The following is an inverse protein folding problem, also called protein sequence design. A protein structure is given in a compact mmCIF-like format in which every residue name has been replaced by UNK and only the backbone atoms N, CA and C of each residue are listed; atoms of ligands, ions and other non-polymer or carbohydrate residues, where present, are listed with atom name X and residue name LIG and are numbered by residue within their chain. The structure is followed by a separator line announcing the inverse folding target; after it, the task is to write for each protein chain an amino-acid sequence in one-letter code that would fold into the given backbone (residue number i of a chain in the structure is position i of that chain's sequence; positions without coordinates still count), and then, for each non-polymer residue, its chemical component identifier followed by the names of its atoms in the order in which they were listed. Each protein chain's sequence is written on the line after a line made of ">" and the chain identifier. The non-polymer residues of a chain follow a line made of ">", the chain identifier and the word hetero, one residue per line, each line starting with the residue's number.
data_IF_254548328334
#
_entry.id   IF_254548328334
#
_cell.length_a   1.000
_cell.length_b   1.000
_cell.length_c   1.000
_cell.angle_alpha   90.00
_cell.angle_beta   90.00
_cell.angle_gamma   90.00
#
_symmetry.space_group_name_H-M   'P 1'
#
loop_
_entity.id
_entity.type
_entity.pdbx_description
1 polymer ?
#
# COMPACT_ATOMS: atom_id res chain seq x y z
N UNK A 1 -60.83 -48.46 -26.17
CA UNK A 1 -59.20 -47.64 -25.43
C UNK A 1 -58.61 -47.21 -26.37
N UNK A 2 -58.28 -46.25 -26.32
CA UNK A 2 -56.91 -45.30 -27.54
C UNK A 2 -56.30 -44.20 -26.60
N UNK A 3 -55.03 -45.08 -25.96
CA UNK A 3 -54.29 -43.97 -25.32
C UNK A 3 -54.09 -42.75 -26.35
N UNK A 4 -54.19 -41.45 -25.65
CA UNK A 4 -53.49 -40.69 -26.27
C UNK A 4 -52.01 -40.46 -26.46
N UNK A 5 -51.00 -40.46 -26.97
CA UNK A 5 -49.30 -40.58 -26.90
C UNK A 5 -49.09 -38.88 -26.62
N UNK A 6 -49.64 -37.99 -26.35
CA UNK A 6 -48.96 -36.80 -26.76
C UNK A 6 -49.01 -35.67 -25.43
N UNK A 7 -49.63 -36.19 -24.05
CA UNK A 7 -49.62 -35.98 -22.93
C UNK A 7 -48.43 -35.70 -22.31
N UNK A 8 -47.55 -37.00 -22.20
CA UNK A 8 -46.61 -37.18 -21.88
C UNK A 8 -45.28 -36.62 -22.28
N UNK A 9 -45.35 -35.94 -23.45
CA UNK A 9 -44.35 -35.52 -24.08
C UNK A 9 -44.13 -33.53 -24.07
N UNK A 10 -45.45 -33.09 -23.88
CA UNK A 10 -46.05 -31.64 -23.46
C UNK A 10 -45.04 -31.46 -22.17
N UNK A 11 -45.74 -32.38 -21.07
CA UNK A 11 -45.30 -32.13 -19.31
C UNK A 11 -43.53 -32.37 -19.41
N UNK A 12 -42.99 -33.45 -19.59
CA UNK A 12 -41.67 -33.11 -20.04
C UNK A 12 -41.01 -31.92 -20.48
N UNK A 13 -41.82 -31.36 -21.69
CA UNK A 13 -40.84 -30.15 -22.54
C UNK A 13 -41.23 -28.86 -21.40
N UNK A 14 -42.26 -28.94 -20.83
CA UNK A 14 -42.43 -27.90 -19.40
C UNK A 14 -41.57 -27.99 -18.66
N UNK A 15 -41.51 -28.46 -17.82
CA UNK A 15 -40.67 -29.00 -16.82
C UNK A 15 -39.01 -28.52 -17.33
N UNK A 16 -38.47 -29.35 -18.65
CA UNK A 16 -37.47 -28.81 -18.94
C UNK A 16 -37.07 -27.65 -18.92
N UNK A 17 -37.88 -26.44 -19.65
CA UNK A 17 -37.60 -25.23 -19.43
C UNK A 17 -38.12 -24.43 -18.32
N UNK A 18 -38.95 -25.03 -17.58
CA UNK A 18 -38.66 -24.12 -16.04
C UNK A 18 -37.56 -24.53 -15.49
N UNK A 19 -37.02 -25.43 -15.30
CA UNK A 19 -35.43 -25.84 -14.79
C UNK A 19 -34.40 -25.49 -15.41
N UNK A 20 -34.46 -25.20 -17.06
CA UNK A 20 -33.48 -23.97 -17.28
C UNK A 20 -33.71 -22.61 -17.24
N UNK A 21 -35.28 -22.16 -17.02
CA UNK A 21 -35.13 -20.62 -16.47
C UNK A 21 -34.79 -20.51 -15.35
N UNK A 22 -34.87 -21.61 -14.30
CA UNK A 22 -34.31 -21.37 -13.18
C UNK A 22 -32.56 -21.49 -12.61
N UNK A 23 -32.08 -22.45 -13.57
CA UNK A 23 -30.95 -22.26 -13.69
C UNK A 23 -30.10 -21.71 -13.98
N UNK A 24 -30.92 -20.50 -14.94
CA UNK A 24 -29.95 -19.93 -16.06
C UNK A 24 -30.34 -18.43 -14.83
N UNK A 25 -30.91 -18.56 -13.95
CA UNK A 25 -31.20 -16.99 -13.34
C UNK A 25 -29.98 -16.57 -11.77
N UNK A 26 -30.34 -18.48 -11.59
CA UNK A 26 -28.95 -18.70 -10.35
C UNK A 26 -27.79 -18.65 -10.72
N UNK A 27 -27.32 -18.88 -12.03
CA UNK A 27 -26.36 -19.02 -12.99
C UNK A 27 -26.13 -16.85 -12.72
N UNK A 28 -26.77 -16.04 -12.96
CA UNK A 28 -26.83 -14.43 -12.87
C UNK A 28 -26.19 -14.08 -11.79
N UNK A 29 -27.13 -14.67 -10.61
CA UNK A 29 -26.81 -14.27 -9.32
C UNK A 29 -25.92 -14.85 -8.62
N UNK A 30 -25.58 -16.08 -8.94
CA UNK A 30 -23.98 -15.96 -8.68
C UNK A 30 -22.93 -15.09 -9.52
N UNK A 31 -23.09 -14.44 -10.95
CA UNK A 31 -21.84 -13.98 -11.00
C UNK A 31 -22.11 -12.39 -10.41
N UNK A 32 -23.65 -12.43 -10.40
CA UNK A 32 -23.61 -11.03 -9.58
C UNK A 32 -23.30 -10.77 -8.55
N UNK A 33 -23.35 -11.47 -7.31
CA UNK A 33 -23.00 -11.87 -5.91
C UNK A 33 -21.58 -11.75 -6.21
N UNK A 34 -20.51 -12.61 -6.80
CA UNK A 34 -19.44 -12.25 -7.37
C UNK A 34 -18.95 -10.84 -7.50
N UNK A 35 -19.26 -9.92 -8.53
CA UNK A 35 -19.25 -8.43 -8.49
C UNK A 35 -19.30 -7.91 -7.25
N UNK A 36 -20.48 -8.10 -6.77
CA UNK A 36 -20.64 -7.20 -5.59
C UNK A 36 -19.67 -7.48 -4.32
N UNK A 37 -19.17 -8.57 -4.29
CA UNK A 37 -18.06 -9.17 -2.87
C UNK A 37 -16.89 -8.57 -2.90
N UNK A 38 -16.33 -8.50 -4.71
CA UNK A 38 -15.54 -7.93 -5.47
C UNK A 38 -15.27 -6.11 -5.50
N UNK A 39 -16.44 -5.52 -5.47
CA UNK A 39 -16.30 -4.40 -5.13
C UNK A 39 -16.41 -3.60 -3.57
N UNK A 40 -17.24 -4.62 -2.71
CA UNK A 40 -17.27 -4.76 -1.49
C UNK A 40 -15.55 -4.00 -0.98
N UNK A 41 -14.84 -5.88 -1.44
CA UNK A 41 -13.52 -5.50 -1.30
C UNK A 41 -12.61 -4.99 -1.43
N UNK A 42 -12.62 -4.32 -2.82
CA UNK A 42 -11.94 -2.96 -3.08
C UNK A 42 -11.93 -1.79 -2.51
N UNK A 43 -13.27 -1.45 -2.25
CA UNK A 43 -13.77 -0.47 -1.16
C UNK A 43 -13.06 -0.11 0.38
N UNK A 44 -12.99 -1.42 0.73
CA UNK A 44 -12.18 -1.50 2.24
C UNK A 44 -10.88 -1.52 2.58
N UNK A 45 -9.86 -1.62 0.79
CA UNK A 45 -8.74 -1.21 0.88
C UNK A 45 -8.38 -0.94 -0.50
N UNK A 46 -9.22 0.26 -0.98
CA UNK A 46 -8.59 1.44 -2.07
C UNK A 46 -7.58 1.32 -2.68
N UNK A 47 -6.78 1.85 -1.52
CA UNK A 47 -5.27 2.19 -1.92
C UNK A 47 -4.19 0.94 -2.42
N UNK A 48 -4.56 -0.29 -2.37
CA UNK A 48 -3.95 -1.47 -2.70
C UNK A 48 -4.54 -1.46 -3.79
N UNK A 49 -5.74 -1.12 -4.22
CA UNK A 49 -6.35 -1.73 -5.57
C UNK A 49 -6.07 -0.50 -6.71
N UNK A 50 -5.53 0.94 -6.08
CA UNK A 50 -5.28 2.18 -7.03
C UNK A 50 -3.48 1.46 -6.95
N UNK A 51 -3.03 1.03 -6.29
CA UNK A 51 -1.50 0.61 -6.61
C UNK A 51 -1.52 -0.62 -7.84
N UNK A 52 -2.80 -1.29 -7.43
CA UNK A 52 -2.37 -2.12 -9.03
C UNK A 52 -2.69 -1.85 -10.09
N UNK A 53 -3.92 -0.40 -10.01
CA UNK A 53 -3.86 0.07 -11.15
C UNK A 53 -2.80 1.31 -11.41
N UNK A 54 -2.01 1.23 -10.60
CA UNK A 54 -0.29 2.00 -11.20
C UNK A 54 0.45 1.56 -11.78
N UNK A 55 0.44 -0.15 -11.82
CA UNK A 55 1.29 -0.75 -12.43
C UNK A 55 0.81 -0.58 -14.11
N UNK A 56 0.01 -0.22 -14.54
CA UNK A 56 -0.05 -0.32 -15.81
C UNK A 56 -0.14 1.21 -16.28
N UNK A 57 0.64 0.85 -17.61
CA UNK A 57 1.92 2.09 -17.88
C UNK A 57 0.66 2.75 -18.89
N UNK A 58 -0.68 2.66 -19.52
CA UNK A 58 -1.77 4.06 -19.72
C UNK A 58 -2.19 4.67 -18.97
N UNK A 59 -2.62 4.16 -17.51
CA UNK A 59 -3.43 5.11 -16.82
C UNK A 59 -2.69 6.10 -16.31
N UNK A 60 -3.02 7.33 -16.32
CA UNK A 60 -2.33 8.65 -15.94
C UNK A 60 -2.53 8.57 -14.26
N UNK A 61 -1.52 8.67 -13.43
CA UNK A 61 -1.52 9.32 -12.33
C UNK A 61 -2.97 9.81 -11.55
N UNK A 62 -3.23 11.06 -12.24
CA UNK A 62 -3.89 11.69 -11.55
C UNK A 62 -5.42 11.11 -11.55
N UNK A 63 -5.84 10.24 -12.98
CA UNK A 63 -7.41 9.24 -12.56
C UNK A 63 -7.00 8.09 -12.06
N UNK A 64 -6.17 7.44 -11.35
CA UNK A 64 -5.97 6.34 -10.57
C UNK A 64 -6.96 6.35 -9.53
N UNK A 65 -7.05 6.99 -8.81
CA UNK A 65 -8.53 7.34 -7.51
C UNK A 65 -9.56 7.41 -8.22
N UNK A 66 -9.56 8.23 -8.94
CA UNK A 66 -10.63 8.80 -9.73
C UNK A 66 -11.23 6.77 -10.22
N UNK A 67 -10.29 6.06 -11.09
CA UNK A 67 -11.00 5.10 -11.40
C UNK A 67 -11.21 4.00 -10.48
N UNK A 68 -10.47 3.98 -9.19
CA UNK A 68 -10.38 3.27 -8.08
C UNK A 68 -11.64 3.33 -7.35
N UNK A 69 -11.78 4.11 -7.43
CA UNK A 69 -13.52 4.67 -6.57
C UNK A 69 -14.48 4.19 -7.76
N UNK A 70 -14.44 5.07 -8.88
CA UNK A 70 -15.74 4.74 -9.57
C UNK A 70 -16.26 3.05 -10.33
N UNK A 71 -15.09 2.25 -10.36
CA UNK A 71 -15.18 0.96 -10.72
C UNK A 71 -15.57 0.51 -9.38
N UNK A 72 -15.02 0.32 -8.26
CA UNK A 72 -15.18 -0.39 -7.10
C UNK A 72 -17.25 0.47 -6.39
N UNK A 73 -17.49 1.55 -7.18
CA UNK A 73 -18.97 1.86 -6.55
C UNK A 73 -19.90 1.25 -7.92
N UNK A 74 -19.41 1.40 -9.34
CA UNK A 74 -19.83 0.38 -10.16
C UNK A 74 -20.18 -0.68 -9.84
N UNK A 75 -19.26 -1.72 -9.51
CA UNK A 75 -19.43 -2.97 -9.67
C UNK A 75 -20.48 -3.46 -7.92
N UNK A 76 -20.51 -2.33 -6.83
CA UNK A 76 -21.19 -2.53 -5.83
C UNK A 76 -22.62 -1.87 -6.41
N UNK A 77 -23.16 -0.61 -7.24
CA UNK A 77 -24.09 -0.19 -8.20
C UNK A 77 -24.79 -1.61 -8.73
N UNK A 78 -24.33 -2.25 -10.10
CA UNK A 78 -25.09 -3.34 -10.35
C UNK A 78 -25.28 -4.83 -9.39
N UNK A 79 -24.50 -4.48 -8.28
CA UNK A 79 -25.11 -5.63 -7.67
C UNK A 79 -26.14 -5.04 -6.48
N UNK A 80 -26.27 -3.99 -6.06
CA UNK A 80 -27.24 -3.27 -5.35
C UNK A 80 -28.78 -3.62 -6.39
N UNK A 81 -29.03 -3.17 -7.59
CA UNK A 81 -29.81 -3.01 -8.61
C UNK A 81 -30.24 -4.27 -8.64
N UNK A 82 -29.40 -5.69 -9.14
CA UNK A 82 -29.90 -6.93 -9.07
C UNK A 82 -30.55 -7.03 -7.82
N UNK A 83 -30.15 -7.11 -6.93
CA UNK A 83 -30.68 -7.62 -5.33
C UNK A 83 -32.23 -6.80 -4.87
N UNK A 84 -32.45 -5.51 -5.51
CA UNK A 84 -33.18 -4.72 -5.34
C UNK A 84 -34.20 -4.79 -6.28
N UNK A 85 -33.87 -5.81 -7.29
CA UNK A 85 -35.08 -6.17 -8.38
C UNK A 85 -35.38 -4.59 -9.61
N UNK A 86 -33.87 -3.85 -9.18
CA UNK A 86 -34.24 -2.54 -10.00
C UNK A 86 -34.22 -2.46 -11.44
N UNK A 87 -34.34 -2.99 -12.66
CA UNK A 87 -33.92 -2.49 -13.83
C UNK A 87 -33.23 -3.70 -14.03
N UNK A 88 -33.23 -4.68 -13.78
CA UNK A 88 -32.54 -6.16 -13.98
C UNK A 88 -31.88 -6.17 -15.80
N UNK A 89 -32.48 -5.54 -16.37
CA UNK A 89 -31.95 -5.45 -17.27
C UNK A 89 -30.30 -4.74 -17.60
N UNK A 90 -30.78 -3.53 -16.88
CA UNK A 90 -29.64 -2.17 -17.16
C UNK A 90 -28.57 -3.22 -15.62
N UNK A 91 -28.78 -3.75 -14.79
CA UNK A 91 -27.70 -4.49 -14.03
C UNK A 91 -27.00 -5.58 -14.47
N UNK A 92 -27.56 -6.31 -15.46
CA UNK A 92 -27.08 -7.37 -16.19
C UNK A 92 -26.23 -6.86 -17.35
N UNK A 93 -26.63 -5.41 -17.96
CA UNK A 93 -26.14 -5.13 -19.33
C UNK A 93 -24.67 -4.30 -19.04
N UNK A 94 -24.51 -3.68 -17.16
CA UNK A 94 -23.33 -2.92 -16.92
C UNK A 94 -22.60 -4.06 -16.36
N UNK A 95 -23.33 -5.33 -15.69
CA UNK A 95 -22.26 -6.25 -15.10
C UNK A 95 -21.82 -6.84 -16.96
N UNK A 96 -22.03 -7.06 -17.80
CA UNK A 96 -21.28 -7.39 -18.72
C UNK A 96 -20.74 -6.62 -19.78
N UNK A 97 -21.27 -5.06 -19.50
CA UNK A 97 -20.19 -4.24 -19.81
C UNK A 97 -18.81 -4.37 -19.06
N UNK A 98 -18.94 -4.22 -18.08
CA UNK A 98 -18.03 -3.94 -17.25
C UNK A 98 -16.65 -5.42 -17.03
N UNK A 99 -17.11 -6.45 -17.15
CA UNK A 99 -16.67 -7.52 -17.66
C UNK A 99 -15.84 -7.85 -18.63
N UNK A 100 -16.63 -7.06 -19.84
CA UNK A 100 -16.12 -6.78 -21.38
C UNK A 100 -15.32 -5.45 -21.29
N UNK A 101 -14.90 -4.94 -20.49
CA UNK A 101 -13.88 -3.96 -20.50
C UNK A 101 -13.21 -4.23 -19.70
N UNK A 102 -13.01 -4.90 -18.61
CA UNK A 102 -12.22 -5.86 -17.76
C UNK A 102 -11.60 -6.83 -18.46
N UNK A 103 -11.76 -7.26 -19.09
CA UNK A 103 -11.29 -8.28 -19.96
C UNK A 103 -10.42 -8.32 -20.99
N UNK A 104 -10.94 -6.97 -21.80
CA UNK A 104 -10.34 -6.59 -22.71
C UNK A 104 -9.32 -5.84 -22.51
N UNK A 105 -9.03 -4.83 -21.73
CA UNK A 105 -7.94 -4.08 -20.77
C UNK A 105 -6.87 -5.37 -20.18
N UNK A 106 -7.50 -6.38 -19.38
CA UNK A 106 -6.50 -7.27 -19.43
C UNK A 106 -5.71 -8.11 -20.78
N UNK A 107 -6.87 -8.45 -21.94
CA UNK A 107 -6.13 -9.25 -22.90
C UNK A 107 -5.16 -8.22 -23.81
N UNK A 108 -5.30 -6.70 -23.20
CA UNK A 108 -4.76 -5.71 -24.11
C UNK A 108 -3.03 -5.79 -23.39
N UNK A 109 -3.31 -5.78 -22.08
CA UNK A 109 -1.84 -6.00 -21.20
C UNK A 109 -1.23 -7.10 -21.06
N UNK A 110 -1.78 -8.31 -22.07
CA UNK A 110 -0.81 -9.37 -21.84
C UNK A 110 -0.12 -9.12 -23.25
N UNK A 111 -0.83 -8.03 -24.32
CA UNK A 111 0.35 -8.00 -26.07
C UNK A 111 1.12 -7.01 -25.39
N UNK A 112 1.03 -6.25 -24.50
CA UNK A 112 1.96 -5.27 -24.12
C UNK A 112 2.23 -4.95 -22.58
N UNK A 113 2.88 -5.75 -22.08
CA UNK A 113 2.97 -6.33 -20.52
C UNK A 113 3.37 -4.64 -19.81
N UNK A 114 4.18 -4.10 -20.69
CA UNK A 114 5.35 -3.12 -20.39
C UNK A 114 6.77 -3.00 -20.21
N UNK A 115 7.83 -3.06 -20.37
CA UNK A 115 9.01 -2.83 -19.65
C UNK A 115 8.65 -3.76 -18.00
N UNK A 116 9.59 -4.71 -17.68
CA UNK A 116 9.64 -5.19 -16.56
C UNK A 116 10.04 -4.00 -15.72
N UNK A 117 10.13 -4.08 -14.03
CA UNK A 117 10.62 -2.84 -13.52
C UNK A 117 12.07 -3.26 -13.38
N UNK A 118 13.10 -2.29 -14.53
CA UNK A 118 14.57 -2.16 -14.65
C UNK A 118 15.61 -1.84 -13.87
N UNK A 119 14.62 -1.50 -11.81
CA UNK A 119 15.17 -2.43 -10.38
C UNK A 119 15.62 -3.54 -10.29
N UNK A 120 16.96 -3.82 -10.16
CA UNK A 120 17.75 -5.19 -9.66
C UNK A 120 16.69 -5.46 -8.55
N UNK A 121 15.81 -5.38 -7.79
CA UNK A 121 14.98 -5.80 -6.85
C UNK A 121 14.18 -7.04 -7.26
N UNK A 122 15.39 -8.49 -6.83
CA UNK A 122 14.61 -9.26 -6.88
C UNK A 122 12.66 -9.66 -6.21
N UNK A 123 12.88 -8.96 -5.43
CA UNK A 123 11.35 -9.08 -4.91
C UNK A 123 10.11 -8.46 -5.76
N UNK A 124 10.35 -7.63 -6.19
CA UNK A 124 9.43 -6.69 -7.19
C UNK A 124 9.01 -7.65 -8.46
N UNK A 125 10.44 -8.07 -9.29
CA UNK A 125 10.57 -9.02 -10.22
C UNK A 125 9.74 -10.47 -10.12
N UNK A 126 9.14 -10.86 -8.83
CA UNK A 126 9.03 -12.16 -8.24
C UNK A 126 6.91 -11.78 -8.03
N UNK A 127 7.44 -10.37 -7.71
CA UNK A 127 5.41 -9.97 -7.83
C UNK A 127 5.08 -9.36 -9.04
N UNK A 128 6.08 -8.46 -9.92
CA UNK A 128 6.03 -8.63 -11.58
C UNK A 128 5.40 -9.94 -11.89
N UNK A 129 6.81 -10.82 -11.77
CA UNK A 129 6.10 -12.41 -12.76
C UNK A 129 5.09 -13.30 -11.97
N UNK A 130 4.92 -13.11 -10.88
CA UNK A 130 3.39 -13.45 -10.13
C UNK A 130 2.15 -12.89 -10.42
N UNK A 131 1.97 -11.45 -10.78
CA UNK A 131 1.41 -10.84 -11.37
C UNK A 131 1.02 -11.02 -13.02
N UNK A 132 1.92 -10.85 -13.21
CA UNK A 132 1.75 -11.73 -14.78
C UNK A 132 0.97 -12.81 -15.21
N UNK A 133 1.47 -13.34 -14.16
CA UNK A 133 1.40 -14.95 -14.26
C UNK A 133 -0.44 -15.25 -13.85
N UNK A 134 -0.59 -14.16 -13.29
CA UNK A 134 -1.95 -14.15 -12.56
C UNK A 134 -2.94 -13.38 -13.46
N UNK A 135 -2.47 -12.78 -14.98
CA UNK A 135 -3.44 -12.25 -15.78
C UNK A 135 -4.17 -13.19 -16.59
N UNK A 136 -3.46 -14.20 -16.59
CA UNK A 136 -4.00 -15.52 -17.84
C UNK A 136 -5.42 -16.14 -16.79
N UNK A 137 -4.83 -16.14 -15.67
CA UNK A 137 -6.14 -16.78 -15.03
C UNK A 137 -7.68 -15.90 -14.76
N UNK A 138 -7.10 -14.49 -14.83
CA UNK A 138 -7.94 -13.46 -14.31
C UNK A 138 -8.45 -13.57 -15.61
N UNK A 139 -7.95 -13.40 -17.06
CA UNK A 139 -9.07 -13.17 -18.42
C UNK A 139 -9.85 -14.47 -18.40
N UNK A 140 -9.54 -15.51 -18.25
CA UNK A 140 -9.63 -17.21 -17.91
C UNK A 140 -11.24 -16.64 -17.02
N UNK A 141 -11.02 -16.34 -15.62
CA UNK A 141 -12.21 -16.22 -14.64
C UNK A 141 -13.19 -15.25 -15.23
N UNK A 142 -13.07 -13.75 -15.62
CA UNK A 142 -13.45 -12.73 -16.76
C UNK A 142 -14.60 -13.37 -17.32
N UNK A 143 -13.48 -14.15 -18.53
CA UNK A 143 -14.65 -14.91 -19.77
C UNK A 143 -15.67 -15.59 -18.51
N UNK A 144 -14.95 -16.91 -18.11
CA UNK A 144 -16.28 -17.95 -17.33
C UNK A 144 -17.35 -16.89 -16.67
N UNK A 145 -17.11 -15.77 -16.10
CA UNK A 145 -17.92 -14.89 -15.34
C UNK A 145 -19.34 -14.34 -16.24
N UNK A 146 -18.18 -13.93 -17.89
CA UNK A 146 -19.13 -12.98 -18.80
C UNK A 146 -19.89 -14.07 -19.56
N UNK A 147 -19.71 -15.54 -20.35
CA UNK A 147 -20.34 -16.50 -20.64
C UNK A 147 -21.35 -17.36 -19.50
N UNK A 148 -21.04 -17.03 -18.27
CA UNK A 148 -22.35 -17.78 -17.42
C UNK A 148 -23.06 -16.63 -17.15
N UNK A 149 -23.09 -15.17 -17.23
CA UNK A 149 -23.81 -14.26 -17.11
C UNK A 149 -24.59 -14.07 -18.59
N UNK A 150 -24.28 -14.56 -19.28
CA UNK A 150 -25.11 -14.57 -20.89
C UNK A 150 -25.53 -15.42 -21.46
N UNK A 151 -25.04 -16.76 -20.81
CA UNK A 151 -25.69 -17.82 -20.72
C UNK A 151 -26.87 -17.76 -20.14
N UNK A 152 -26.74 -17.49 -18.44
CA UNK A 152 -27.64 -17.61 -17.72
C UNK A 152 -28.89 -16.19 -17.76
N UNK A 153 -28.78 -15.19 -18.44
CA UNK A 153 -29.54 -14.22 -18.75
C UNK A 153 -29.96 -14.72 -20.22
N UNK A 154 -29.70 -15.30 -21.07
CA UNK A 154 -30.31 -15.78 -22.48
C UNK A 154 -31.24 -17.12 -21.96
N UNK A 155 -31.35 -18.20 -21.11
CA UNK A 155 -31.91 -18.80 -20.24
C UNK A 155 -33.08 -18.26 -19.45
N UNK A 156 -32.62 -17.44 -18.61
CA UNK A 156 -33.71 -16.85 -17.60
C UNK A 156 -34.62 -15.70 -18.26
N UNK A 157 -34.74 -15.38 -19.28
CA UNK A 157 -35.70 -14.76 -20.14
C UNK A 157 -35.62 -12.97 -19.83
N UNK A 158 -34.63 -13.05 -19.11
CA UNK A 158 -34.14 -11.22 -18.65
C UNK A 158 -34.16 -10.41 -19.73
N UNK A 159 -33.66 -10.82 -20.96
CA UNK A 159 -33.88 -9.97 -22.42
C UNK A 159 -35.62 -9.62 -22.72
N UNK A 160 -36.17 -10.90 -22.36
CA UNK A 160 -37.41 -11.20 -23.19
C UNK A 160 -38.36 -9.58 -22.39
N UNK A 161 -38.96 -9.27 -23.56
CA UNK A 161 -39.89 -8.03 -23.64
C UNK A 161 -40.67 -8.78 -23.00
N UNK A 162 -41.93 -7.84 -21.86
CA UNK A 162 -43.27 -8.72 -21.85
C UNK A 162 -43.96 -8.55 -23.14
N UNK A 163 -44.29 -9.49 -23.99
CA UNK A 163 -44.64 -9.87 -25.02
C UNK A 163 -46.49 -9.47 -24.30
N UNK A 164 -46.73 -8.52 -24.98
CA UNK A 164 -47.87 -7.93 -25.15
C UNK A 164 -48.64 -9.23 -25.40
N UNK A 165 -49.07 -9.88 -25.07
CA UNK A 165 -50.12 -11.33 -25.42
C UNK A 165 -51.49 -10.70 -25.74
N UNK A 166 -52.65 -10.80 -26.20
CA UNK A 166 -53.57 -9.83 -26.38
C UNK A 166 -54.81 -10.61 -25.22
N UNK A 167 -55.31 -9.83 -24.70
CA UNK A 167 -56.59 -10.74 -23.65
C UNK A 167 -57.33 -11.84 -23.68
N UNK A 168 -57.20 -12.70 -22.76
CA UNK A 168 -57.76 -13.75 -22.26
C UNK A 168 -58.61 -13.53 -20.80
N UNK A 169 -59.47 -12.96 -21.14
CA UNK A 169 -60.86 -13.08 -20.04
C UNK A 169 -60.86 -14.58 -19.68
N UNK A 170 -60.12 -14.56 -18.55
CA UNK A 170 -60.16 -15.78 -17.15
C UNK A 170 -61.62 -15.51 -16.68
N UNK A 171 -62.39 -16.58 -17.24
CA UNK A 171 -64.13 -16.96 -16.52
C UNK A 171 -63.93 -17.37 -15.21
N UNK A 172 -64.71 -16.70 -14.25
CA UNK A 172 -64.78 -16.56 -13.22
C UNK A 172 -64.81 -18.48 -12.65
N UNK A 173 -64.35 -19.31 -12.02
CA UNK A 173 -64.18 -20.32 -11.53
C UNK A 173 -63.76 -20.38 -10.11
N UNK A 174 -64.90 -20.64 -9.10
CA UNK A 174 -65.43 -20.95 -8.22
C UNK A 174 -64.03 -20.81 -7.04
N UNK A 175 -64.21 -20.70 -5.63
CA UNK A 175 -63.03 -20.35 -4.74
C UNK A 175 -62.91 -21.92 -4.15
N UNK A 176 -61.52 -22.07 -4.36
CA UNK A 176 -60.74 -23.09 -3.67
C UNK A 176 -60.30 -23.16 -2.26
N UNK A 177 -60.99 -23.99 -1.16
CA UNK A 177 -60.67 -23.45 -0.15
C UNK A 177 -58.85 -23.47 0.12
N UNK A 178 -58.22 -22.40 0.91
CA UNK A 178 -57.14 -22.10 1.28
C UNK A 178 -57.07 -22.71 2.46
N UNK A 179 -55.81 -24.22 2.36
CA UNK A 179 -54.64 -24.22 3.49
C UNK A 179 -53.98 -23.85 3.66
N UNK A 180 -52.97 -23.41 4.78
CA UNK A 180 -52.03 -22.44 5.33
C UNK A 180 -50.61 -23.27 4.86
N UNK A 181 -49.99 -22.93 3.78
CA UNK A 181 -48.10 -23.49 3.78
C UNK A 181 -47.85 -23.03 5.73
N UNK A 182 -47.19 -23.54 5.98
CA UNK A 182 -46.55 -23.62 7.11
C UNK A 182 -45.56 -22.78 6.73
N UNK A 183 -45.31 -21.29 7.70
CA UNK A 183 -43.80 -21.01 8.77
C UNK A 183 -42.70 -20.65 7.66
N UNK A 184 -42.43 -19.60 7.04
CA UNK A 184 -41.10 -19.13 6.50
C UNK A 184 -40.50 -18.03 7.51
N UNK A 185 -39.67 -18.84 8.53
CA UNK A 185 -39.39 -18.00 9.77
C UNK A 185 -38.41 -16.85 8.64
N UNK A 186 -39.31 -15.36 8.45
CA UNK A 186 -38.27 -14.17 8.50
C UNK A 186 -37.52 -13.92 9.72
N UNK A 187 -36.31 -13.25 9.15
CA UNK A 187 -35.88 -12.78 10.60
C UNK A 187 -35.93 -12.20 11.02
N UNK A 188 -36.24 -11.42 12.49
CA UNK A 188 -37.15 -10.65 12.56
C UNK A 188 -36.13 -9.33 13.03
N UNK A 189 -36.54 -8.29 12.72
CA UNK A 189 -36.06 -6.73 12.74
C UNK A 189 -35.07 -6.62 13.95
N UNK A 190 -35.56 -7.61 15.36
CA UNK A 190 -34.96 -7.58 16.08
C UNK A 190 -33.53 -8.28 16.17
N UNK A 191 -33.55 -9.57 15.43
CA UNK A 191 -32.26 -10.63 15.55
C UNK A 191 -31.30 -9.81 14.77
N UNK A 192 -31.98 -8.98 13.60
CA UNK A 192 -30.79 -8.11 12.89
C UNK A 192 -30.14 -7.11 13.33
N UNK A 193 -30.57 -6.13 14.60
CA UNK A 193 -30.68 -5.30 15.32
C UNK A 193 -29.46 -5.88 16.80
N UNK A 194 -29.60 -6.98 16.85
CA UNK A 194 -29.01 -7.76 17.83
C UNK A 194 -27.54 -8.15 17.21
N UNK A 195 -27.95 -8.77 15.97
CA UNK A 195 -26.51 -8.90 15.26
C UNK A 195 -25.50 -7.70 15.45
N UNK A 196 -26.02 -7.04 14.73
CA UNK A 196 -25.31 -5.68 14.23
C UNK A 196 -24.57 -5.21 16.13
N UNK A 197 -25.54 -5.21 16.75
CA UNK A 197 -25.42 -4.52 18.27
C UNK A 197 -23.99 -5.65 18.60
N UNK A 198 -24.01 -7.09 18.56
CA UNK A 198 -22.92 -8.02 18.50
C UNK A 198 -21.86 -7.81 17.81
N UNK A 199 -21.93 -7.01 16.64
CA UNK A 199 -20.85 -7.07 15.86
C UNK A 199 -20.11 -6.10 15.98
N UNK A 200 -20.54 -4.55 16.47
CA UNK A 200 -20.30 -3.02 16.57
C UNK A 200 -19.69 -3.67 18.23
N UNK A 201 -19.86 -3.99 19.24
CA UNK A 201 -19.06 -4.65 20.31
C UNK A 201 -18.39 -5.38 19.78
N UNK A 202 -18.05 -6.44 18.82
CA UNK A 202 -16.82 -7.14 18.91
C UNK A 202 -15.77 -6.25 17.97
N UNK A 203 -16.19 -5.41 16.86
CA UNK A 203 -15.29 -4.69 16.56
C UNK A 203 -14.32 -3.49 17.32
N UNK A 204 -15.18 -3.05 18.30
CA UNK A 204 -14.83 -2.26 19.12
C UNK A 204 -13.97 -2.81 20.05
N UNK A 205 -13.94 -4.28 20.87
CA UNK A 205 -13.27 -4.69 21.44
C UNK A 205 -11.98 -4.72 20.52
N UNK A 206 -11.99 -5.42 18.94
CA UNK A 206 -10.90 -5.64 18.42
C UNK A 206 -10.21 -4.53 17.96
N UNK A 207 -10.28 -3.25 17.95
CA UNK A 207 -9.75 -1.91 17.35
C UNK A 207 -8.55 -1.81 17.79
N UNK A 208 -8.63 -1.66 19.30
CA UNK A 208 -7.49 -1.65 20.12
C UNK A 208 -6.25 -2.64 19.85
N UNK A 209 -6.78 -3.78 19.98
CA UNK A 209 -4.97 -5.09 19.36
C UNK A 209 -4.93 -4.72 18.31
N UNK A 210 -5.57 -4.26 16.92
CA UNK A 210 -4.97 -4.22 15.60
C UNK A 210 -3.88 -2.70 16.22
N UNK A 211 -4.19 -1.66 16.49
CA UNK A 211 -3.55 -0.63 16.60
C UNK A 211 -2.12 -1.20 16.92
N UNK A 212 -1.76 -2.00 17.91
CA UNK A 212 -0.50 -2.73 18.25
C UNK A 212 0.30 -3.50 17.34
N UNK A 213 -0.73 -4.18 16.93
CA UNK A 213 0.03 -5.29 15.81
C UNK A 213 0.69 -4.26 14.23
N UNK A 214 -0.74 -3.42 13.88
CA UNK A 214 0.32 -1.94 13.03
C UNK A 214 1.54 -1.54 13.72
N UNK A 215 2.04 -1.42 14.90
CA UNK A 215 2.97 -0.38 15.62
C UNK A 215 3.70 -1.57 15.54
N UNK A 216 3.77 -2.59 15.53
CA UNK A 216 5.25 -3.87 15.30
C UNK A 216 5.30 -3.91 13.94
N UNK A 217 4.36 -4.27 13.18
CA UNK A 217 4.60 -4.17 11.55
C UNK A 217 5.21 -2.81 10.95
N UNK A 218 5.00 -1.94 12.00
CA UNK A 218 5.91 -0.58 11.23
C UNK A 218 7.32 -0.49 11.82
N UNK A 219 7.58 -1.09 12.65
CA UNK A 219 8.72 -1.17 14.02
C UNK A 219 10.18 -2.33 12.90
N UNK A 220 9.06 -3.65 12.71
CA UNK A 220 9.47 -3.99 11.40
C UNK A 220 10.30 -3.91 10.33
N UNK A 221 9.40 -3.18 10.10
CA UNK A 221 10.05 -2.19 8.32
C UNK A 221 10.96 -1.42 8.17
N UNK A 222 10.72 -0.48 9.83
CA UNK A 222 11.90 0.98 10.20
C UNK A 222 13.25 -0.03 9.69
N UNK A 223 13.50 -1.19 10.60
CA UNK A 223 14.78 -1.92 11.08
C UNK A 223 14.94 -2.67 10.07
N UNK A 224 14.02 -2.98 8.74
CA UNK A 224 14.49 -3.64 7.34
C UNK A 224 14.95 -2.43 6.45
N UNK A 225 14.42 -1.62 6.81
CA UNK A 225 15.39 -0.09 5.55
C UNK A 225 16.12 0.56 5.82
N UNK A 226 16.22 0.92 7.60
CA UNK A 226 17.56 0.68 8.59
C UNK A 226 18.80 0.12 7.64
N UNK A 227 18.57 -1.01 7.55
CA UNK A 227 19.38 -2.60 7.03
C UNK A 227 19.82 -1.77 6.10
N UNK A 228 19.02 -1.75 4.83
CA UNK A 228 19.38 -1.55 3.61
C UNK A 228 20.06 0.07 4.09
N UNK A 229 19.68 0.57 4.14
CA UNK A 229 20.29 2.23 3.80
C UNK A 229 21.69 1.63 4.58
N UNK A 230 21.75 1.26 5.68
CA UNK A 230 23.32 0.89 6.18
C UNK A 230 24.15 0.51 5.33
N UNK A 231 23.64 -1.19 4.57
CA UNK A 231 24.14 -1.40 3.64
C UNK A 231 24.17 -0.74 2.21
N UNK A 232 23.91 -0.01 1.92
CA UNK A 232 23.95 1.14 0.92
C UNK A 232 24.94 2.40 1.44
N UNK A 233 25.11 2.74 2.13
CA UNK A 233 26.09 3.06 2.73
C UNK A 233 27.34 2.48 2.83
N UNK A 234 27.29 1.45 3.29
CA UNK A 234 28.51 0.30 3.59
C UNK A 234 29.33 0.31 1.98
N UNK A 235 28.37 0.09 1.20
CA UNK A 235 28.68 -0.22 -0.51
C UNK A 235 29.21 1.02 -1.10
N UNK A 236 28.67 2.17 -0.67
CA UNK A 236 29.39 3.51 -1.27
C UNK A 236 30.34 3.41 -1.19
N UNK A 237 31.01 3.41 0.45
CA UNK A 237 32.23 3.64 1.27
C UNK A 237 33.31 2.80 0.24
N UNK A 238 32.45 1.57 -0.22
CA UNK A 238 33.44 0.56 -1.30
C UNK A 238 33.94 1.59 -2.47
N UNK A 239 33.13 2.09 -2.76
CA UNK A 239 32.88 2.41 -4.29
C UNK A 239 33.42 3.72 -4.09
N UNK A 240 34.12 4.35 -3.29
CA UNK A 240 34.61 5.90 -2.75
C UNK A 240 35.89 5.61 -2.12
N UNK A 241 36.47 5.45 -2.00
CA UNK A 241 37.58 5.05 -1.24
C UNK A 241 38.04 4.89 0.41
N UNK A 242 36.81 4.12 0.51
CA UNK A 242 36.84 3.89 2.30
C UNK A 242 35.50 5.06 2.43
N UNK A 243 35.01 6.25 2.15
CA UNK A 243 34.87 8.06 1.99
C UNK A 243 33.57 7.83 2.50
N UNK A 244 33.06 7.65 3.69
CA UNK A 244 31.33 8.72 3.97
C UNK A 244 30.79 9.00 3.03
N UNK A 245 29.41 9.63 2.91
CA UNK A 245 28.56 9.95 1.56
C UNK A 245 29.13 11.76 2.87
N UNK A 246 29.90 12.38 1.74
CA UNK A 246 30.07 14.19 1.66
C UNK A 246 29.98 14.38 0.31
N UNK A 247 28.80 15.47 0.40
CA UNK A 247 28.42 16.38 -1.25
C UNK A 247 28.53 17.79 -1.50
N UNK A 248 29.05 18.20 0.25
CA UNK A 248 29.19 19.62 0.33
C UNK A 248 30.35 19.92 0.47
N UNK A 249 30.61 21.32 0.40
CA UNK A 249 32.30 22.02 0.41
C UNK A 249 32.08 23.01 1.25
N UNK A 250 32.87 22.71 2.00
CA UNK A 250 32.79 23.54 3.29
C UNK A 250 33.64 25.28 3.00
N UNK A 251 34.24 25.31 2.20
CA UNK A 251 34.71 26.28 1.41
C UNK A 251 33.55 27.40 0.83
N UNK A 252 32.28 26.59 0.63
CA UNK A 252 31.37 27.21 0.23
C UNK A 252 30.11 27.50 0.94
N UNK A 253 29.44 28.41 0.80
CA UNK A 253 28.31 29.77 1.48
C UNK A 253 26.87 28.19 0.92
N UNK A 254 27.09 27.71 -0.20
CA UNK A 254 26.21 26.20 -0.85
C UNK A 254 26.54 25.97 -1.44
N UNK A 255 26.31 24.52 -1.65
CA UNK A 255 26.94 23.49 -2.82
C UNK A 255 26.02 23.45 -3.44
N UNK A 256 25.79 23.62 -4.63
CA UNK A 256 24.88 23.16 -5.54
C UNK A 256 25.45 21.81 -6.30
N UNK A 257 23.89 21.29 -6.18
CA UNK A 257 23.70 20.04 -6.73
C UNK A 257 22.89 19.88 -8.21
N UNK A 258 22.82 18.68 -8.94
CA UNK A 258 22.08 18.88 -9.69
C UNK A 258 21.57 17.20 -10.49
N UNK A 259 20.32 17.19 -9.96
CA UNK A 259 19.80 15.65 -9.45
C UNK A 259 18.54 15.92 -10.39
N UNK A 260 18.47 14.64 -11.06
CA UNK A 260 17.51 14.21 -12.56
C UNK A 260 17.05 16.10 -12.93
N UNK A 261 17.82 16.42 -13.34
CA UNK A 261 18.33 17.85 -14.24
C UNK A 261 17.26 19.09 -13.59
N UNK A 262 17.26 18.71 -12.27
CA UNK A 262 16.72 20.19 -11.20
C UNK A 262 18.12 20.80 -10.22
N UNK A 263 18.14 21.90 -10.25
CA UNK A 263 19.91 22.26 -9.10
C UNK A 263 18.69 22.47 -7.51
N UNK A 264 19.66 21.87 -6.77
CA UNK A 264 19.63 22.04 -5.81
C UNK A 264 20.89 22.94 -4.71
N UNK A 265 20.73 23.99 -4.10
CA UNK A 265 21.14 24.68 -3.31
C UNK A 265 21.58 24.03 -1.75
N UNK A 266 22.61 23.61 -1.24
CA UNK A 266 22.40 22.84 0.00
C UNK A 266 23.21 23.94 0.89
N UNK A 267 23.50 24.06 2.04
CA UNK A 267 24.07 24.24 3.14
C UNK A 267 24.55 22.89 3.78
N UNK A 268 26.21 23.42 4.20
CA UNK A 268 27.01 22.39 4.52
C UNK A 268 26.66 21.39 5.09
N UNK A 269 25.90 21.44 6.27
CA UNK A 269 24.88 20.50 7.19
C UNK A 269 23.73 20.01 6.56
N UNK A 270 23.23 20.05 5.14
CA UNK A 270 21.99 19.85 4.63
C UNK A 270 22.11 18.26 4.50
N UNK A 271 23.10 17.27 3.96
CA UNK A 271 23.53 16.16 4.23
C UNK A 271 22.97 15.47 4.82
N UNK A 272 22.46 15.98 6.37
CA UNK A 272 21.67 14.95 7.68
C UNK A 272 20.67 14.90 7.07
N UNK A 273 19.72 15.68 6.35
CA UNK A 273 18.31 15.44 6.00
C UNK A 273 18.55 15.14 4.58
N UNK A 274 19.61 15.40 3.58
CA UNK A 274 19.13 15.52 2.10
C UNK A 274 20.11 14.52 1.46
N UNK A 275 20.87 13.01 2.27
CA UNK A 275 21.86 12.37 2.04
C UNK A 275 21.18 11.80 0.92
N UNK A 276 20.11 11.42 0.62
CA UNK A 276 19.78 9.94 -0.53
C UNK A 276 20.08 11.07 -1.44
N UNK A 277 19.67 11.86 -2.07
CA UNK A 277 20.64 12.88 -3.29
C UNK A 277 22.44 12.45 -3.35
N UNK A 278 23.04 11.77 -2.79
CA UNK A 278 24.16 11.50 -3.03
C UNK A 278 24.18 10.19 -3.48
N UNK A 279 23.05 9.27 -3.25
CA UNK A 279 23.12 7.92 -3.35
C UNK A 279 21.89 7.82 -4.49
N UNK A 280 21.58 8.71 -4.45
CA UNK A 280 20.27 8.22 -5.38
C UNK A 280 20.54 7.69 -6.82
N UNK A 281 21.68 8.23 -7.91
CA UNK A 281 21.51 7.44 -8.83
C UNK A 281 22.09 5.79 -9.17
N UNK A 282 23.25 5.84 -7.97
CA UNK A 282 23.95 4.64 -7.90
C UNK A 282 23.11 3.53 -7.19
N UNK A 283 22.18 3.63 -5.74
CA UNK A 283 21.80 3.08 -4.91
C UNK A 283 19.85 2.92 -4.79
N UNK A 284 19.63 3.99 -5.45
CA UNK A 284 17.86 4.37 -5.57
C UNK A 284 17.43 4.44 -6.58
N UNK A 285 18.06 4.07 -7.59
CA UNK A 285 17.22 4.19 -9.12
C UNK A 285 17.16 5.70 -9.66
N UNK A 286 17.84 6.11 -8.89
CA UNK A 286 17.09 8.20 -9.35
C UNK A 286 15.83 8.33 -9.12
N UNK A 287 15.19 7.16 -8.06
CA UNK A 287 14.24 7.75 -7.90
C UNK A 287 13.70 8.72 -6.27
N UNK A 288 13.72 9.88 -6.11
CA UNK A 288 13.63 10.31 -4.83
C UNK A 288 12.16 10.23 -4.14
N UNK A 289 11.55 9.83 -4.84
CA UNK A 289 10.31 8.69 -4.12
C UNK A 289 10.24 7.48 -4.06
N UNK A 290 11.70 6.78 -3.79
CA UNK A 290 11.98 5.64 -3.29
C UNK A 290 11.34 4.99 -1.93
N UNK A 291 10.17 4.11 -2.14
CA UNK A 291 9.51 3.61 -0.94
C UNK A 291 10.12 3.34 0.54
N UNK A 292 11.49 2.81 0.60
CA UNK A 292 12.37 2.70 1.91
C UNK A 292 12.32 4.13 2.28
N UNK A 293 12.49 5.12 1.30
CA UNK A 293 12.93 6.70 1.55
C UNK A 293 12.30 7.17 2.34
N UNK A 294 10.64 7.39 1.85
CA UNK A 294 9.43 8.11 2.72
C UNK A 294 8.40 7.25 3.03
N UNK A 295 8.37 6.09 2.85
CA UNK A 295 6.91 5.10 3.65
C UNK A 295 7.32 5.51 5.29
N UNK A 296 7.92 5.70 5.89
CA UNK A 296 7.79 5.78 7.29
C UNK A 296 7.02 7.20 8.13
N UNK A 297 7.58 8.32 6.94
CA UNK A 297 7.29 9.17 7.32
C UNK A 297 5.76 10.10 6.27
N UNK A 298 5.08 9.20 6.18
CA UNK A 298 3.74 9.98 5.16
C UNK A 298 3.34 10.80 6.19
N UNK A 299 3.42 11.03 7.39
CA UNK A 299 2.60 11.65 7.92
C UNK A 299 3.32 12.70 8.84
N UNK A 300 5.03 12.80 8.90
CA UNK A 300 5.63 13.66 8.73
C UNK A 300 6.28 14.16 7.93
N UNK A 301 7.10 13.73 6.52
CA UNK A 301 7.52 14.28 5.70
C UNK A 301 6.62 14.91 4.93
N UNK A 302 5.65 14.91 4.97
CA UNK A 302 4.52 16.14 4.14
C UNK A 302 4.71 17.52 4.91
N UNK A 303 4.71 17.46 6.65
CA UNK A 303 4.72 18.87 6.94
C UNK A 303 5.87 19.43 7.24
N UNK A 304 7.25 18.92 6.75
CA UNK A 304 8.46 19.08 7.07
C UNK A 304 9.59 19.08 5.68
N UNK A 305 9.11 18.49 4.92
CA UNK A 305 9.99 18.44 3.17
C UNK A 305 10.81 17.31 3.46
N UNK A 306 11.11 16.52 5.12
CA UNK A 306 12.43 15.78 5.01
C UNK A 306 12.02 14.11 4.38
N UNK A 307 13.17 13.28 3.90
CA UNK A 307 12.90 12.24 3.85
C UNK A 307 13.18 11.16 5.67
N UNK A 308 12.59 9.71 5.09
CA UNK A 308 11.66 9.27 6.19
C UNK A 308 13.24 8.72 7.58
N UNK A 309 14.46 9.41 7.22
CA UNK A 309 15.90 9.30 8.13
C UNK A 309 16.59 10.23 8.08
N UNK A 310 17.77 10.27 8.53
CA UNK A 310 18.12 11.34 9.19
C UNK A 310 19.88 10.64 9.21
N UNK A 311 20.79 11.54 8.60
CA UNK A 311 22.29 11.10 8.22
C UNK A 311 23.14 11.69 9.33
N UNK A 312 23.86 10.60 10.42
CA UNK A 312 24.82 11.12 11.21
C UNK A 312 25.51 12.14 10.81
N UNK A 313 25.25 13.56 11.30
CA UNK A 313 25.91 14.54 11.57
C UNK A 313 27.61 13.89 11.08
N UNK A 314 28.15 13.44 12.68
CA UNK A 314 29.33 12.83 13.22
C UNK A 314 29.99 12.27 12.05
N UNK A 315 29.83 12.40 10.41
CA UNK A 315 30.29 11.37 9.23
C UNK A 315 30.89 12.67 8.43
N UNK A 316 30.64 14.09 8.76
CA UNK A 316 30.43 15.18 7.87
C UNK A 316 31.57 16.10 8.01
N UNK A 317 32.21 15.89 9.63
CA UNK A 317 33.63 16.18 9.90
C UNK A 317 34.35 15.34 10.63
N UNK A 318 35.85 16.16 10.57
CA UNK A 318 36.80 14.86 11.21
C UNK A 318 36.64 14.93 12.68
N UNK A 319 36.98 13.83 13.44
CA UNK A 319 36.68 13.70 14.52
C UNK A 319 36.97 14.33 15.61
N UNK A 320 38.26 15.50 15.44
CA UNK A 320 38.72 16.09 16.16
C UNK A 320 37.56 17.66 16.40
N UNK A 321 36.68 17.82 15.52
CA UNK A 321 35.76 18.59 15.33
C UNK A 321 34.70 18.73 16.42
N UNK A 322 34.67 17.25 16.89
CA UNK A 322 33.22 16.87 17.52
C UNK A 322 33.98 16.86 19.01
N UNK A 323 35.41 17.21 19.38
CA UNK A 323 35.61 17.22 20.85
C UNK A 323 35.93 18.91 21.28
N UNK A 324 35.46 19.00 22.21
CA UNK A 324 35.53 20.71 22.60
C UNK A 324 36.83 21.01 22.74
N UNK A 325 37.71 19.87 23.05
CA UNK A 325 39.11 20.46 23.96
C UNK A 325 39.97 20.54 22.39
N UNK A 326 40.01 19.97 21.00
CA UNK A 326 40.73 19.52 19.83
C UNK A 326 39.60 20.51 18.73
N UNK A 327 38.64 21.21 19.34
CA UNK A 327 37.78 22.08 17.89
C UNK A 327 38.85 22.99 17.62
N UNK A 328 39.01 23.37 16.47
CA UNK A 328 39.62 24.68 15.78
C UNK A 328 38.91 25.36 14.79
N UNK A 329 38.00 24.54 14.25
CA UNK A 329 37.16 25.45 13.12
C UNK A 329 36.58 24.64 11.88
N UNK A 330 36.22 25.27 10.67
CA UNK A 330 36.13 25.22 9.36
C UNK A 330 36.64 24.63 8.75
N UNK A 331 38.47 24.20 8.81
CA UNK A 331 39.40 23.54 8.33
C UNK A 331 39.30 21.73 8.91
N UNK A 332 38.61 21.54 9.73
CA UNK A 332 38.02 20.19 10.18
C UNK A 332 37.00 19.71 9.89
N UNK A 333 35.98 20.68 9.09
CA UNK A 333 35.15 20.12 8.21
C UNK A 333 35.51 19.39 6.80
N UNK A 334 35.47 17.77 6.82
CA UNK A 334 35.92 16.88 5.48
C UNK A 334 35.24 15.90 6.24
N UNK A 335 35.14 14.83 4.86
CA UNK A 335 34.89 13.95 4.92
C UNK A 335 35.48 12.81 5.89
N UNK A 336 34.49 11.88 6.67
CA UNK A 336 35.17 10.62 6.98
C UNK A 336 35.49 9.07 6.37
N UNK A 337 36.51 8.59 6.95
CA UNK A 337 36.57 7.25 6.49
C UNK A 337 36.36 5.91 7.03
N UNK A 338 36.18 4.91 6.46
CA UNK A 338 35.60 3.95 7.13
C UNK A 338 36.36 3.08 8.31
N UNK A 339 37.64 3.42 8.32
CA UNK A 339 38.98 3.17 9.09
C UNK A 339 39.16 3.67 10.15
N UNK A 340 38.37 5.12 10.63
CA UNK A 340 38.48 6.00 11.19
C UNK A 340 37.19 5.47 12.48
N UNK A 341 36.48 4.98 12.14
CA UNK A 341 35.50 4.37 12.91
C UNK A 341 35.84 3.64 13.62
N UNK A 342 35.88 4.07 15.19
CA UNK A 342 36.35 2.92 16.08
C UNK A 342 35.44 1.96 16.46
N UNK A 343 34.05 1.94 16.68
CA UNK A 343 33.20 1.55 16.76
C UNK A 343 31.84 0.91 16.05
N UNK A 344 32.42 0.03 14.99
CA UNK A 344 31.11 0.17 14.05
C UNK A 344 30.05 -0.40 14.46
N UNK A 345 30.10 -1.40 15.27
CA UNK A 345 28.74 -1.99 15.91
C UNK A 345 27.97 -1.40 17.14
N UNK A 346 28.70 -0.03 17.20
CA UNK A 346 28.17 1.11 18.40
C UNK A 346 28.28 2.43 17.68
N UNK A 347 28.24 2.86 16.64
CA UNK A 347 28.29 3.62 15.63
C UNK A 347 27.28 3.50 14.78
N UNK A 348 26.10 4.85 14.86
CA UNK A 348 24.82 4.72 14.09
C UNK A 348 25.12 5.85 12.93
N UNK A 349 25.41 5.47 12.25
CA UNK A 349 25.19 5.92 11.01
C UNK A 349 23.64 6.70 9.95
N UNK A 350 22.49 5.95 10.51
CA UNK A 350 21.55 6.36 9.81
C UNK A 350 20.27 5.96 11.11
N UNK A 351 19.02 6.91 11.10
CA UNK A 351 17.92 6.84 12.32
C UNK A 351 17.11 7.51 11.69
N UNK A 352 15.59 6.63 11.95
CA UNK A 352 14.19 7.65 11.79
C UNK A 352 14.28 8.74 12.08
N UNK A 353 13.75 9.99 11.55
CA UNK A 353 13.46 10.83 11.14
C UNK A 353 12.53 11.35 12.78
N UNK A 354 11.61 10.43 12.26
CA UNK A 354 10.48 9.49 13.33
C UNK A 354 11.12 9.83 15.05
N UNK A 355 12.03 9.64 15.38
CA UNK A 355 12.38 9.20 17.02
C UNK A 355 13.21 10.68 16.91
N UNK A 356 13.00 11.66 16.21
CA UNK A 356 13.54 12.92 16.81
C UNK A 356 12.19 14.00 17.13
N UNK A 357 10.94 13.44 16.35
CA UNK A 357 9.94 14.14 16.46
C UNK A 357 9.02 13.92 17.91
N UNK A 358 8.65 15.02 18.81
CA UNK A 358 7.98 14.31 19.59
C UNK A 358 6.32 13.56 19.29
N UNK A 359 5.86 12.57 19.45
CA UNK A 359 4.99 11.82 19.12
C UNK A 359 3.62 12.25 20.06
N UNK A 360 4.17 12.63 20.78
CA UNK A 360 3.49 12.77 22.64
C UNK A 360 4.35 13.12 23.59
N UNK A 361 3.79 14.67 23.86
CA UNK A 361 4.18 14.98 25.09
C UNK A 361 4.32 14.15 26.62
N UNK A 362 4.01 12.80 26.34
CA UNK A 362 3.89 12.38 27.86
C UNK A 362 5.29 11.69 28.46
N UNK A 363 5.90 12.18 29.02
CA UNK A 363 6.94 12.35 29.64
C UNK A 363 7.29 11.10 30.70
N UNK A 364 6.38 10.49 31.11
CA UNK A 364 6.00 9.27 31.10
C UNK A 364 6.70 8.25 30.94
N UNK A 365 6.75 8.00 28.98
CA UNK A 365 7.32 6.87 28.40
C UNK A 365 8.66 7.23 27.61
N UNK A 366 9.27 8.27 28.34
CA UNK A 366 10.95 8.74 27.97
C UNK A 366 11.53 7.76 28.26
N UNK A 367 11.63 6.87 29.37
CA UNK A 367 12.22 5.89 30.03
C UNK A 367 12.12 4.54 29.17
N UNK A 368 11.02 4.10 28.29
CA UNK A 368 10.95 3.17 27.63
C UNK A 368 11.48 2.99 26.17
N UNK A 369 10.95 4.79 25.61
CA UNK A 369 11.38 4.35 24.15
C UNK A 369 12.61 4.16 23.54
N UNK A 370 12.43 3.36 22.41
CA UNK A 370 13.79 2.56 21.57
C UNK A 370 14.19 3.44 20.56
N UNK A 371 15.22 3.59 20.22
CA UNK A 371 15.95 4.08 19.07
C UNK A 371 16.11 3.41 17.63
N UNK A 372 15.71 3.24 16.62
CA UNK A 372 15.92 2.29 15.98
C UNK A 372 16.91 2.92 15.47
N UNK A 373 17.93 2.53 15.12
CA UNK A 373 19.00 2.64 15.04
C UNK A 373 20.06 1.64 13.44
N UNK A 374 20.34 2.52 12.09
CA UNK A 374 21.36 1.56 11.47
C UNK A 374 22.49 1.84 11.88
N UNK A 375 23.27 1.21 11.98
CA UNK A 375 24.88 0.70 12.25
C UNK A 375 26.01 0.63 11.18
N UNK A 376 27.03 1.26 11.72
CA UNK A 376 28.06 1.31 10.36
C UNK A 376 28.54 -0.38 10.37
N UNK A 377 28.62 -1.34 11.28
CA UNK A 377 28.85 -2.70 10.59
C UNK A 377 27.63 -2.92 9.58
N UNK A 378 26.75 -2.37 9.63
CA UNK A 378 25.53 -2.53 8.60
C UNK A 378 24.14 -3.33 9.21
N UNK A 379 24.54 -3.34 10.77
CA UNK A 379 22.88 -3.55 11.36
C UNK A 379 22.52 -2.92 12.05
N UNK A 380 20.48 -3.27 11.71
CA UNK A 380 20.51 -2.45 11.79
C UNK A 380 19.32 -3.04 13.65
N UNK A 381 19.42 -2.26 14.56
CA UNK A 381 18.75 -2.53 15.65
C UNK A 381 17.92 -1.23 17.04
N UNK A 382 16.62 -2.06 17.44
CA UNK A 382 16.42 -0.61 18.20
C UNK A 382 17.21 -0.97 19.96
N UNK A 383 17.91 0.16 19.91
CA UNK A 383 18.55 0.78 21.16
C UNK A 383 17.50 1.39 22.36
N UNK A 384 18.02 1.12 23.61
CA UNK A 384 17.14 1.74 24.73
C UNK A 384 17.69 3.13 25.11
N UNK A 385 16.67 4.06 25.19
CA UNK A 385 17.24 5.27 25.42
C UNK A 385 17.96 5.24 26.61
N UNK A 386 18.51 4.30 27.26
CA UNK A 386 19.26 3.89 28.48
C UNK A 386 20.46 3.71 28.51
N UNK A 387 20.54 3.13 27.00
CA UNK A 387 22.06 2.28 26.25
C UNK A 387 22.54 3.61 25.81
N UNK A 388 21.62 4.93 25.40
CA UNK A 388 22.23 5.57 24.73
C UNK A 388 23.34 6.90 25.40
N UNK A 389 24.58 6.90 24.50
CA UNK A 389 24.93 8.12 24.86
C UNK A 389 24.38 9.63 24.46
N UNK A 390 24.57 10.81 25.16
CA UNK A 390 23.74 11.67 24.87
C UNK A 390 24.33 12.17 23.59
N UNK A 391 23.33 13.00 22.56
CA UNK A 391 24.11 13.79 21.55
C UNK A 391 25.12 14.66 22.36
N UNK A 392 25.83 15.53 21.31
CA UNK A 392 26.96 16.77 21.65
C UNK A 392 26.15 17.41 21.22
N UNK A 393 25.36 18.77 22.35
CA UNK A 393 24.28 19.86 22.16
C UNK A 393 24.99 20.76 21.39
N UNK A 394 26.33 20.98 21.14
CA UNK A 394 27.09 21.95 20.52
C UNK A 394 28.22 22.06 19.28
N UNK A 395 27.55 20.37 18.62
CA UNK A 395 28.00 19.77 17.60
C UNK A 395 28.47 20.59 16.20
N UNK A 396 27.48 21.38 15.94
CA UNK A 396 27.59 21.74 14.54
C UNK A 396 28.04 23.51 14.37
N UNK A 397 27.96 24.04 15.53
CA UNK A 397 28.07 25.29 16.04
C UNK A 397 29.72 25.84 15.69
N UNK A 398 29.98 27.23 14.42
CA UNK A 398 29.12 28.15 14.69
C UNK A 398 28.72 28.33 13.31
N UNK A 399 28.18 27.30 12.41
CA UNK A 399 28.32 27.47 10.86
C UNK A 399 26.46 27.44 11.08
N UNK A 400 25.53 28.06 11.80
CA UNK A 400 24.44 28.70 11.12
C UNK A 400 23.41 28.43 10.66
N UNK A 401 23.33 27.07 9.81
CA UNK A 401 22.07 25.99 9.60
C UNK A 401 21.26 25.58 10.48
N UNK A 402 20.28 25.57 10.73
CA UNK A 402 19.25 25.40 11.68
C UNK A 402 19.11 23.46 11.31
N UNK A 403 19.75 22.77 11.28
CA UNK A 403 19.88 21.34 11.53
C UNK A 403 19.06 21.27 12.58
N UNK A 404 17.87 20.27 12.08
CA UNK A 404 16.82 19.63 12.65
C UNK A 404 17.56 18.16 13.97
N UNK A 405 19.07 18.17 14.13
CA UNK A 405 19.37 17.10 14.56
C UNK A 405 20.54 18.06 15.59
N UNK A 406 20.55 18.69 15.60
CA UNK A 406 21.39 18.77 16.49
C UNK A 406 21.25 18.58 18.34
N UNK A 407 22.39 17.83 18.93
CA UNK A 407 21.98 17.92 20.22
C UNK A 407 21.34 16.14 20.48
N UNK A 408 21.22 15.74 19.59
CA UNK A 408 19.95 14.44 19.41
C UNK A 408 20.92 13.02 19.62
N UNK A 409 20.83 11.91 20.40
CA UNK A 409 21.71 10.94 20.51
C UNK A 409 21.92 10.47 18.69
N UNK A 410 22.86 9.78 18.79
CA UNK A 410 23.90 9.35 17.42
C UNK A 410 24.08 9.79 16.45
N UNK A 411 23.08 11.02 16.08
CA UNK A 411 23.63 12.03 15.21
C UNK A 411 24.69 12.89 15.24
N UNK A 412 25.45 13.64 16.85
CA UNK A 412 25.79 14.01 17.39
C UNK A 412 26.46 13.41 18.40
N UNK A 413 28.32 12.86 17.98
CA UNK A 413 28.85 12.45 19.19
C UNK A 413 30.20 12.95 19.34
N UNK A 414 30.52 12.98 20.57
CA UNK A 414 31.61 13.37 21.24
C UNK A 414 32.85 12.66 20.77
N UNK A 415 33.82 12.95 19.75
CA UNK A 415 34.81 12.51 19.25
C UNK A 415 34.34 12.09 18.06
N UNK A 416 33.27 12.17 17.62
CA UNK A 416 32.62 11.93 16.12
C UNK A 416 32.42 10.04 15.59
N UNK A 417 33.24 10.04 14.50
CA UNK A 417 33.32 8.56 14.73
C UNK A 417 34.34 7.78 15.34
N UNK A 418 35.01 8.39 15.72
CA UNK A 418 36.02 7.81 16.99
C UNK A 418 34.91 7.60 18.53
N UNK A 419 34.07 8.27 18.72
CA UNK A 419 33.33 7.82 19.59
C UNK A 419 32.38 6.84 19.45
N UNK A 420 31.49 6.68 20.53
CA UNK A 420 30.19 5.31 20.91
C UNK A 420 29.49 6.25 20.79
N UNK A 421 27.99 6.05 20.11
CA UNK A 421 26.82 6.26 20.40
C UNK A 421 25.76 5.14 21.64
N UNK A 422 26.52 3.93 21.81
CA UNK A 422 25.32 2.91 22.81
C UNK A 422 26.75 2.49 23.43
N UNK A 423 26.63 2.37 25.01
CA UNK A 423 27.67 2.01 25.56
C UNK A 423 28.11 0.30 25.57
#
# INVERSE_FOLDING_TARGET
>A
MIARPGLHCERTRMLNNNRIRWVGRRLVDLVVVVLFVAGVAKLADVPTFARALLTWKYIPRDVVMLLAYGVSLAELGIGLLWFLQIGRRVAVLGAATLLIVFTATYLYHTRDPGPPPDCGCLGRIIRYEAQQAAIGGLVVRNGSLLVGLLAGAFASGVFHLPNAAPGQRERFSKPVVRTPPSGQRGFTLLETIVVIALITLLVSLLMPSLQGVRARGREVRTLSNLRSHATNMAAYTGDWQDTFLFMTDPDLETTRAVVNGRDYDMSYWAPTIVWPLGLLEAYYDANMVHPSLIEETKDVAQEWGMWAYTYSASFLARPEFWNPETREGAHQLAPTRLPEVRYPGSKGVIVPSADYVPQDFDTRLMGRARWRVGFVDGSARAVAQNDLLPGYRTGEAPYGSGSTSIGFPITHTIDGVRGRDVK
#
